data_IF_802335755183
#
_entry.id   IF_802335755183
#
_cell.length_a   1.000
_cell.length_b   1.000
_cell.length_c   1.000
_cell.angle_alpha   90.00
_cell.angle_beta   90.00
_cell.angle_gamma   90.00
#
_symmetry.space_group_name_H-M   'P 1'
#
loop_
_entity.id
_entity.type
_entity.pdbx_description
1 polymer ?
#
# COMPACT_ATOMS: atom_id res chain seq x y z
N UNK A 1 10.64 -75.48 31.34
CA UNK A 1 9.46 -74.74 32.00
C UNK A 1 9.90 -73.34 32.46
N UNK A 2 9.59 -72.30 31.77
CA UNK A 2 10.32 -70.99 32.82
C UNK A 2 8.59 -70.18 33.17
N UNK A 3 9.03 -70.25 34.86
CA UNK A 3 8.02 -69.32 35.37
C UNK A 3 7.97 -68.40 35.42
N UNK A 4 7.29 -67.58 35.10
CA UNK A 4 6.68 -65.94 34.98
C UNK A 4 6.57 -65.51 36.60
N UNK A 5 7.60 -64.98 36.93
CA UNK A 5 6.84 -64.11 38.55
C UNK A 5 7.80 -62.38 38.01
N UNK A 6 7.32 -61.54 37.88
CA UNK A 6 7.36 -59.86 37.31
C UNK A 6 7.63 -59.67 38.79
N UNK A 7 8.79 -58.52 39.17
CA UNK A 7 8.18 -58.01 40.33
C UNK A 7 8.45 -56.47 39.78
N UNK A 8 8.09 -55.89 40.00
CA UNK A 8 7.17 -54.59 39.93
C UNK A 8 8.08 -53.65 41.03
N UNK A 9 9.26 -52.88 40.35
CA UNK A 9 9.34 -51.92 40.31
C UNK A 9 10.56 -51.15 39.43
N UNK A 10 9.71 -50.23 38.77
CA UNK A 10 10.30 -48.74 38.89
C UNK A 10 9.77 -48.04 37.90
N UNK A 11 8.23 -46.72 38.10
CA UNK A 11 7.88 -46.03 37.05
C UNK A 11 9.13 -44.72 36.17
N UNK A 12 8.80 -44.95 35.12
CA UNK A 12 9.38 -43.85 34.52
C UNK A 12 9.52 -44.04 32.82
N UNK A 13 8.74 -43.03 32.21
CA UNK A 13 8.53 -42.90 30.79
C UNK A 13 7.97 -44.26 29.61
N UNK A 14 6.69 -43.56 29.44
CA UNK A 14 5.89 -44.26 28.45
C UNK A 14 5.79 -44.51 26.64
N UNK A 15 6.16 -45.33 26.33
CA UNK A 15 5.46 -45.84 25.03
C UNK A 15 5.47 -44.75 23.47
N UNK A 16 6.17 -45.58 23.05
CA UNK A 16 6.68 -45.28 21.33
C UNK A 16 5.78 -46.92 20.99
N UNK A 17 4.75 -47.25 21.10
CA UNK A 17 4.29 -48.39 19.75
C UNK A 17 3.93 -48.59 18.16
N UNK A 18 4.71 -49.23 17.84
CA UNK A 18 4.79 -49.79 16.72
C UNK A 18 4.08 -50.42 15.95
N UNK A 19 4.16 -50.27 14.31
CA UNK A 19 3.95 -51.68 13.82
C UNK A 19 4.32 -51.01 12.16
N UNK A 20 4.84 -52.26 11.28
CA UNK A 20 5.73 -52.43 10.21
C UNK A 20 4.53 -53.01 8.97
N UNK A 21 4.84 -52.43 7.19
CA UNK A 21 5.15 -52.97 6.15
C UNK A 21 5.86 -52.71 5.32
N UNK A 22 6.78 -53.21 4.21
CA UNK A 22 7.18 -53.34 3.30
C UNK A 22 6.67 -52.89 1.81
N UNK A 23 6.95 -51.70 1.07
CA UNK A 23 6.84 -51.96 -0.38
C UNK A 23 7.91 -51.00 -0.73
N UNK A 24 8.65 -51.94 -1.43
CA UNK A 24 9.41 -51.12 -2.61
C UNK A 24 9.25 -50.28 -3.60
N UNK A 25 9.51 -48.90 -3.46
CA UNK A 25 9.62 -47.78 -4.60
C UNK A 25 10.90 -47.03 -4.47
N UNK A 26 11.72 -46.95 -4.98
CA UNK A 26 12.80 -46.02 -5.26
C UNK A 26 12.48 -44.84 -5.69
N UNK A 27 13.18 -43.60 -5.54
CA UNK A 27 13.16 -42.37 -5.69
C UNK A 27 12.25 -41.86 -6.12
N UNK A 28 11.94 -40.16 -5.14
CA UNK A 28 12.08 -39.15 -5.41
C UNK A 28 12.00 -38.67 -4.28
N UNK A 29 13.18 -37.19 -4.07
CA UNK A 29 13.80 -36.70 -3.14
C UNK A 29 12.32 -35.62 -2.60
N UNK A 30 11.53 -35.73 -1.43
CA UNK A 30 10.25 -34.78 -1.61
C UNK A 30 10.87 -34.10 -0.10
N UNK A 31 10.66 -32.65 -0.45
CA UNK A 31 11.05 -31.79 0.57
C UNK A 31 10.03 -31.82 2.05
N UNK A 32 10.36 -32.48 2.50
CA UNK A 32 9.86 -32.96 3.88
C UNK A 32 10.38 -32.36 5.01
N UNK A 33 10.54 -30.94 4.71
CA UNK A 33 10.97 -30.05 6.25
C UNK A 33 11.00 -28.52 6.48
N UNK A 34 10.01 -28.24 5.82
CA UNK A 34 9.43 -26.60 5.77
C UNK A 34 8.27 -27.25 6.96
N UNK A 35 8.97 -26.77 7.94
CA UNK A 35 7.73 -26.57 9.08
C UNK A 35 7.11 -25.49 8.72
N UNK A 36 5.98 -25.68 8.45
CA UNK A 36 5.05 -23.94 8.26
C UNK A 36 4.90 -23.30 9.48
N UNK A 37 5.71 -22.50 9.00
CA UNK A 37 5.36 -21.29 10.55
C UNK A 37 4.42 -21.10 9.95
N UNK A 38 3.25 -20.69 11.31
CA UNK A 38 1.79 -20.17 11.86
C UNK A 38 1.79 -19.51 10.90
N UNK A 39 0.17 -19.89 9.89
CA UNK A 39 0.13 -19.17 9.12
C UNK A 39 -0.85 -17.31 9.58
N UNK A 40 0.56 -16.54 10.11
CA UNK A 40 -0.22 -15.01 10.67
C UNK A 40 -1.30 -14.79 9.79
N UNK A 41 -2.31 -14.45 10.50
CA UNK A 41 -3.75 -14.04 10.04
C UNK A 41 -3.40 -12.61 9.54
N UNK A 42 -2.89 -11.92 9.07
CA UNK A 42 -2.33 -10.35 8.60
C UNK A 42 -3.88 -10.32 7.68
N UNK A 43 -4.21 -8.92 8.01
CA UNK A 43 -4.86 -8.40 6.78
C UNK A 43 -4.55 -8.94 5.47
N UNK A 44 -5.73 -8.85 4.36
CA UNK A 44 -4.88 -8.65 3.28
C UNK A 44 -4.12 -7.43 2.49
N UNK A 45 -2.87 -7.69 2.34
CA UNK A 45 -2.27 -6.52 1.68
C UNK A 45 -2.17 -6.23 0.68
N UNK A 46 -2.94 -4.99 0.08
CA UNK A 46 -3.29 -5.10 -1.04
C UNK A 46 -2.51 -3.73 -1.70
N UNK A 47 -1.37 -3.07 -0.83
CA UNK A 47 -0.73 -2.32 -1.21
C UNK A 47 1.03 -2.49 -0.80
N UNK A 48 1.78 -2.95 -1.25
CA UNK A 48 3.04 -3.71 -0.69
C UNK A 48 3.59 -2.52 -0.52
N UNK A 49 4.88 -3.06 0.94
CA UNK A 49 5.99 -2.01 1.68
C UNK A 49 6.82 -1.53 0.84
N UNK A 50 7.09 -1.27 0.10
CA UNK A 50 8.04 -0.68 -1.08
C UNK A 50 7.59 -0.09 -2.39
N UNK A 51 8.63 1.03 -2.57
CA UNK A 51 7.65 1.78 -4.50
C UNK A 51 7.62 0.96 -5.26
N UNK A 52 8.25 -0.24 -5.12
CA UNK A 52 8.65 -1.34 -6.31
C UNK A 52 7.61 -2.03 -6.43
N UNK A 53 6.60 -2.11 -5.28
CA UNK A 53 5.19 -3.05 -5.06
C UNK A 53 4.10 -2.31 -4.74
N UNK A 54 4.29 -1.15 -4.97
CA UNK A 54 2.94 0.11 -4.42
C UNK A 54 1.85 -0.47 -5.34
N UNK A 55 0.82 -0.08 -4.73
CA UNK A 55 -0.43 -0.08 -5.15
C UNK A 55 -0.83 0.93 -6.69
N UNK A 56 -1.19 0.24 -7.62
CA UNK A 56 -1.08 0.75 -8.99
C UNK A 56 -2.55 1.62 -8.81
N UNK A 57 -2.28 2.76 -8.37
CA UNK A 57 -3.84 3.55 -8.88
C UNK A 57 -4.13 4.16 -10.24
N UNK A 58 -3.45 4.56 -11.00
CA UNK A 58 -3.10 5.29 -12.28
C UNK A 58 -3.36 6.56 -12.28
N UNK A 59 -3.89 6.87 -13.02
CA UNK A 59 -4.28 8.29 -13.42
C UNK A 59 -5.35 9.07 -12.07
N UNK A 60 -4.88 10.02 -11.54
CA UNK A 60 -6.31 10.58 -10.61
C UNK A 60 -7.31 11.57 -11.73
N UNK A 61 -8.25 11.10 -11.88
CA UNK A 61 -9.44 11.64 -12.93
C UNK A 61 -10.34 11.93 -12.30
N UNK A 62 -10.63 11.41 -10.92
CA UNK A 62 -11.72 12.15 -9.52
C UNK A 62 -11.20 10.93 -8.82
N UNK A 63 -12.07 11.34 -7.51
CA UNK A 63 -11.58 10.60 -6.28
C UNK A 63 -11.41 9.46 -6.18
N UNK A 64 -10.23 8.65 -5.74
CA UNK A 64 -10.35 7.23 -5.27
C UNK A 64 -10.13 7.05 -3.98
N UNK A 65 -10.89 5.59 -3.51
CA UNK A 65 -10.95 5.70 -2.28
C UNK A 65 -10.42 4.28 -1.84
N UNK A 66 -9.33 3.58 -0.98
CA UNK A 66 -9.08 2.68 -0.53
C UNK A 66 -9.24 2.28 1.32
N UNK A 67 -9.23 0.90 1.51
CA UNK A 67 -9.03 1.27 2.85
C UNK A 67 -7.82 -0.54 2.83
N UNK A 68 -7.27 -0.30 3.65
CA UNK A 68 -6.41 -1.31 4.38
C UNK A 68 -5.62 -1.04 6.09
N UNK A 69 -4.99 -1.76 6.10
CA UNK A 69 -4.12 -1.63 7.39
C UNK A 69 -2.57 -1.77 7.50
N UNK A 70 -2.32 -0.67 8.30
CA UNK A 70 -0.94 -0.82 8.49
C UNK A 70 -0.54 -1.41 10.52
N UNK A 71 0.50 -2.23 10.75
CA UNK A 71 0.79 -3.02 11.81
C UNK A 71 2.12 -3.18 12.28
N UNK A 72 2.34 -4.37 13.15
CA UNK A 72 3.82 -4.66 13.40
C UNK A 72 4.30 -5.55 12.41
N UNK A 73 3.37 -6.28 11.14
CA UNK A 73 3.95 -7.36 10.41
C UNK A 73 3.93 -6.48 9.00
N UNK A 74 2.61 -5.42 8.72
CA UNK A 74 3.06 -4.81 7.51
C UNK A 74 3.22 -3.48 7.92
N UNK A 75 3.90 -2.73 7.79
CA UNK A 75 4.40 -1.68 8.37
C UNK A 75 4.72 -0.42 7.60
N UNK A 76 4.02 -0.70 6.33
CA UNK A 76 3.83 0.56 4.92
C UNK A 76 3.14 0.03 4.05
N UNK A 77 2.42 0.71 3.92
CA UNK A 77 1.29 0.64 2.69
C UNK A 77 1.83 1.78 1.02
N UNK A 78 2.44 1.18 0.34
CA UNK A 78 2.65 2.25 -0.62
C UNK A 78 1.23 2.40 -1.98
N UNK A 79 1.20 3.32 -2.28
CA UNK A 79 0.10 3.63 -3.69
C UNK A 79 1.05 4.55 -4.27
N UNK A 80 1.06 4.26 -5.77
CA UNK A 80 1.48 5.09 -7.28
C UNK A 80 0.56 5.46 -7.79
N UNK A 81 -0.03 7.01 -8.09
CA UNK A 81 -0.54 7.48 -9.12
C UNK A 81 0.22 8.79 -9.89
N UNK A 82 -0.49 9.00 -10.85
CA UNK A 82 -0.18 9.87 -12.01
C UNK A 82 -1.19 11.13 -12.08
N UNK A 83 -0.12 12.74 -11.91
CA UNK A 83 -1.18 13.67 -12.21
C UNK A 83 -0.58 13.72 -13.75
N UNK A 84 -1.85 13.86 -15.06
CA UNK A 84 -1.22 14.17 -16.15
C UNK A 84 -1.05 15.82 -16.01
N UNK A 85 -1.66 16.70 -15.72
CA UNK A 85 -1.40 18.16 -15.82
C UNK A 85 -1.94 18.54 -14.26
N UNK A 86 -0.75 19.83 -13.93
CA UNK A 86 -0.61 20.32 -12.82
C UNK A 86 -2.02 20.63 -12.18
N UNK A 87 -2.39 19.91 -11.11
CA UNK A 87 -3.60 19.64 -10.27
C UNK A 87 -3.35 20.37 -8.65
N UNK A 88 -3.89 20.57 -8.55
CA UNK A 88 -4.40 20.76 -6.62
C UNK A 88 -4.46 18.97 -6.11
N UNK A 89 -3.96 18.61 -5.60
CA UNK A 89 -3.78 17.04 -4.38
C UNK A 89 -4.52 17.51 -3.19
N UNK A 90 -5.32 16.48 -3.31
CA UNK A 90 -6.09 16.27 -1.45
C UNK A 90 -6.29 14.58 -1.46
N UNK A 91 -5.56 14.70 0.09
CA UNK A 91 -4.96 13.48 0.50
C UNK A 91 -5.91 13.77 1.85
N UNK A 92 -6.34 12.59 2.24
CA UNK A 92 -7.27 12.04 3.64
C UNK A 92 -7.10 10.86 3.87
N UNK A 93 -6.58 10.82 5.33
CA UNK A 93 -6.27 9.20 6.02
C UNK A 93 -7.23 9.62 6.88
N UNK A 94 -8.18 8.74 7.05
CA UNK A 94 -9.24 8.53 8.16
C UNK A 94 -9.49 6.99 8.98
N UNK A 95 -10.70 6.51 9.56
CA UNK A 95 -10.64 5.72 10.24
C UNK A 95 -10.16 4.51 11.29
N UNK A 96 -8.86 5.57 11.72
CA UNK A 96 -7.44 5.22 12.52
C UNK A 96 -8.35 5.16 13.80
N UNK A 97 -8.24 3.50 14.36
CA UNK A 97 -7.78 2.97 15.35
C UNK A 97 -6.44 3.01 16.49
N UNK A 98 -5.29 2.97 15.93
CA UNK A 98 -4.07 3.33 16.28
C UNK A 98 -3.30 4.41 15.28
N UNK A 99 -2.01 4.50 15.73
CA UNK A 99 -1.50 6.01 15.04
C UNK A 99 -1.03 5.86 13.60
N UNK A 100 -1.08 6.10 12.46
CA UNK A 100 -0.37 5.86 11.38
C UNK A 100 -0.08 7.05 10.90
N UNK A 101 1.37 7.53 10.02
CA UNK A 101 0.89 8.80 9.39
C UNK A 101 0.99 8.29 7.87
N UNK A 102 1.17 10.11 7.40
CA UNK A 102 1.06 9.61 6.08
C UNK A 102 2.39 10.71 5.20
N UNK A 103 2.73 10.00 4.17
CA UNK A 103 3.41 10.94 3.53
C UNK A 103 3.16 11.10 1.84
N UNK A 104 3.58 12.22 1.62
CA UNK A 104 3.67 12.40 0.18
C UNK A 104 5.06 12.37 -0.95
N UNK A 105 5.19 11.34 -1.57
CA UNK A 105 6.71 11.21 -2.25
C UNK A 105 7.01 11.50 -3.81
N UNK A 106 7.90 12.12 -4.42
CA UNK A 106 7.80 12.09 -5.44
C UNK A 106 8.14 11.04 -6.20
N UNK A 107 8.68 10.73 -7.64
CA UNK A 107 8.57 9.61 -8.73
C UNK A 107 9.50 8.98 -7.82
N UNK A 108 10.84 9.64 -7.23
CA UNK A 108 12.33 9.00 -6.76
C UNK A 108 11.77 8.64 -5.19
N UNK A 109 10.73 8.95 -4.92
CA UNK A 109 10.95 8.03 -3.19
C UNK A 109 11.02 9.62 -2.35
N UNK A 110 11.78 10.66 -2.71
CA UNK A 110 12.06 11.74 -2.04
C UNK A 110 10.59 12.30 -1.38
N UNK A 111 10.59 12.72 0.05
CA UNK A 111 9.32 12.90 0.55
C UNK A 111 9.51 14.62 0.03
N UNK A 112 7.71 14.56 0.03
CA UNK A 112 7.41 16.11 -0.45
C UNK A 112 7.28 17.03 0.88
N UNK A 113 5.95 15.87 1.38
CA UNK A 113 5.14 16.70 2.61
C UNK A 113 4.90 15.39 3.58
N UNK A 114 4.84 15.56 5.44
CA UNK A 114 4.25 14.53 5.50
C UNK A 114 3.48 15.44 6.46
N UNK A 115 2.21 14.32 6.71
CA UNK A 115 1.18 14.71 7.75
C UNK A 115 1.62 13.29 9.35
N UNK A 116 1.86 14.02 10.49
CA UNK A 116 2.12 13.20 11.29
C UNK A 116 1.08 13.38 12.53
N UNK A 117 0.15 13.56 12.85
CA UNK A 117 -0.88 13.95 13.95
C UNK A 117 -0.99 12.90 14.85
N UNK A 118 -0.45 13.26 15.81
CA UNK A 118 -0.72 11.96 16.96
C UNK A 118 -1.90 11.53 17.23
N UNK A 119 -1.90 10.01 17.51
CA UNK A 119 -3.06 8.98 17.88
C UNK A 119 -3.82 8.79 16.76
N UNK A 120 -5.36 8.71 16.99
CA UNK A 120 -6.31 8.23 16.03
C UNK A 120 -6.44 9.71 15.16
N UNK A 121 -5.64 10.84 15.22
CA UNK A 121 -6.77 11.87 14.22
C UNK A 121 -6.62 11.83 12.74
N UNK A 122 -7.40 12.34 12.08
CA UNK A 122 -7.10 11.97 10.78
C UNK A 122 -5.67 13.06 10.03
N UNK A 123 -5.34 12.01 9.33
CA UNK A 123 -4.62 12.45 8.75
C UNK A 123 -4.63 13.66 6.97
N UNK A 124 -3.97 14.43 6.59
CA UNK A 124 -4.19 15.04 5.17
C UNK A 124 -3.00 16.09 4.80
N UNK A 125 -3.32 15.99 3.77
CA UNK A 125 -2.28 16.59 2.95
C UNK A 125 -2.52 17.34 1.49
N UNK A 126 -2.32 18.63 1.54
CA UNK A 126 -2.89 19.41 0.23
C UNK A 126 -1.45 20.17 -0.48
N UNK A 127 -1.57 19.92 -1.22
CA UNK A 127 -0.25 20.35 -2.97
C UNK A 127 -0.78 20.22 -3.88
N UNK A 128 0.24 21.40 -4.06
CA UNK A 128 -0.03 21.73 -5.81
C UNK A 128 1.31 20.88 -6.46
N UNK A 129 0.50 19.80 -7.49
CA UNK A 129 1.29 18.78 -8.08
C UNK A 129 1.69 19.07 -9.76
N UNK A 130 2.62 19.01 -10.17
CA UNK A 130 3.26 19.31 -11.51
C UNK A 130 2.56 18.07 -12.77
N UNK A 131 2.84 17.84 -13.19
CA UNK A 131 2.67 16.42 -14.42
C UNK A 131 3.87 15.96 -13.83
N UNK A 132 3.83 14.14 -13.98
CA UNK A 132 4.35 13.13 -13.05
C UNK A 132 3.92 11.70 -12.40
N UNK A 133 4.53 11.33 -11.77
CA UNK A 133 4.38 10.15 -10.79
C UNK A 133 4.53 10.11 -9.48
N UNK A 134 3.65 10.28 -8.65
CA UNK A 134 3.95 10.27 -7.39
C UNK A 134 3.38 9.48 -6.54
N UNK A 135 4.00 9.09 -5.05
CA UNK A 135 3.45 7.76 -4.29
C UNK A 135 3.06 8.32 -2.89
N UNK A 136 1.96 7.80 -2.22
CA UNK A 136 1.72 7.94 -1.12
C UNK A 136 2.25 6.86 -0.36
N UNK A 137 2.65 7.07 0.68
CA UNK A 137 3.20 5.91 1.64
C UNK A 137 2.29 6.37 3.13
N UNK A 138 1.30 5.75 3.75
CA UNK A 138 0.78 4.85 4.65
C UNK A 138 2.06 3.85 5.35
N UNK A 139 2.44 4.69 6.72
CA UNK A 139 3.49 3.79 8.06
C UNK A 139 2.67 3.96 9.35
N UNK A 140 2.87 3.04 9.43
CA UNK A 140 2.73 2.82 11.26
C UNK A 140 3.66 3.77 12.65
N UNK A 141 2.45 4.11 12.81
CA UNK A 141 3.71 5.09 14.26
C UNK A 141 3.73 4.67 15.25
N UNK A 142 2.28 3.96 15.71
CA UNK A 142 2.35 3.02 16.77
C UNK A 142 0.89 2.13 16.92
N UNK A 143 1.34 0.87 17.56
CA UNK A 143 -0.11 0.08 17.42
C UNK A 143 -0.46 -0.75 15.85
N UNK A 144 -1.42 -1.38 15.92
CA UNK A 144 -1.81 -1.66 14.70
C UNK A 144 -3.67 -0.92 14.37
N UNK A 145 -3.26 -0.70 12.91
CA UNK A 145 -3.99 0.17 12.35
C UNK A 145 -5.43 -0.13 11.59
N UNK A 146 -6.29 0.00 10.77
CA UNK A 146 -7.03 -0.03 9.77
C UNK A 146 -6.93 1.01 9.39
N UNK A 147 -7.51 1.86 7.78
CA UNK A 147 -7.76 2.93 7.93
C UNK A 147 -8.22 3.10 6.42
N UNK A 148 -9.05 4.45 6.49
CA UNK A 148 -9.08 4.57 5.14
C UNK A 148 -8.74 6.07 4.00
N UNK A 149 -7.84 5.41 3.27
CA UNK A 149 -7.14 6.36 2.40
C UNK A 149 -7.72 6.97 1.09
N UNK A 150 -8.41 8.35 0.86
CA UNK A 150 -9.20 8.95 -0.37
C UNK A 150 -7.76 10.09 -0.69
N UNK A 151 -7.86 9.70 -1.66
CA UNK A 151 -6.87 10.66 -3.20
C UNK A 151 -8.08 11.56 -3.94
N UNK A 152 -7.57 12.85 -4.02
CA UNK A 152 -8.18 13.76 -5.37
C UNK A 152 -7.42 14.47 -5.59
N UNK A 153 -6.91 14.97 -7.41
CA UNK A 153 -6.18 15.31 -7.98
C UNK A 153 -7.07 16.64 -8.43
N UNK A 154 -7.59 17.77 -8.47
CA UNK A 154 -8.27 19.10 -9.38
C UNK A 154 -7.50 19.71 -10.12
N UNK A 155 -7.15 19.26 -11.63
CA UNK A 155 -6.41 20.17 -12.45
C UNK A 155 -6.56 21.40 -12.36
N UNK A 156 -5.36 22.30 -12.41
CA UNK A 156 -5.67 23.87 -12.15
C UNK A 156 -5.48 24.59 -13.85
N UNK A 157 -6.45 25.25 -13.86
CA UNK A 157 -6.81 25.32 -15.09
C UNK A 157 -5.90 26.82 -15.12
N UNK A 158 -4.76 26.90 -16.28
CA UNK A 158 -3.76 27.82 -16.54
C UNK A 158 -4.59 28.38 -17.86
N UNK A 159 -5.24 28.37 -18.70
CA UNK A 159 -5.94 29.12 -20.08
C UNK A 159 -6.38 30.20 -19.74
N UNK A 160 -7.87 29.96 -18.55
CA UNK A 160 -8.58 30.74 -17.86
C UNK A 160 -9.67 30.94 -19.12
N UNK A 161 -10.93 31.11 -18.24
CA UNK A 161 -12.40 30.65 -19.27
C UNK A 161 -12.87 32.21 -19.72
N UNK A 162 -12.23 32.85 -19.78
CA UNK A 162 -12.36 34.24 -20.10
C UNK A 162 -11.15 35.23 -21.12
N UNK A 163 -11.28 36.11 -22.20
CA UNK A 163 -10.59 36.98 -22.76
C UNK A 163 -9.44 37.48 -21.36
N UNK A 164 -10.42 37.92 -20.57
CA UNK A 164 -9.19 38.72 -19.76
C UNK A 164 -8.34 37.75 -18.41
N UNK A 165 -8.62 36.57 -18.69
CA UNK A 165 -7.48 35.09 -18.27
C UNK A 165 -6.44 34.43 -18.80
N UNK A 166 -7.39 34.93 -20.62
CA UNK A 166 -6.61 33.95 -21.43
C UNK A 166 -4.46 34.02 -21.13
N UNK A 167 -4.39 32.94 -21.27
CA UNK A 167 -2.90 32.66 -21.34
C UNK A 167 -2.01 33.62 -22.84
N UNK A 168 -1.66 34.47 -21.82
CA UNK A 168 -0.97 35.59 -23.41
C UNK A 168 0.03 34.61 -23.68
N UNK A 169 0.16 34.51 -24.92
CA UNK A 169 1.06 33.09 -25.86
C UNK A 169 2.13 34.03 -26.35
N UNK A 170 2.21 35.05 -26.29
CA UNK A 170 3.71 36.25 -26.59
C UNK A 170 2.88 36.45 -28.43
N UNK A 171 4.50 36.98 -28.96
CA UNK A 171 4.73 37.25 -30.21
C UNK A 171 4.96 35.79 -31.02
N UNK A 172 4.09 35.07 -31.76
CA UNK A 172 4.02 33.73 -32.29
C UNK A 172 5.78 33.90 -33.51
N UNK A 173 6.80 34.43 -33.23
CA UNK A 173 8.07 33.47 -34.16
C UNK A 173 7.76 32.66 -34.53
N UNK A 174 7.50 30.98 -34.00
CA UNK A 174 7.94 30.09 -34.19
C UNK A 174 6.24 28.93 -33.84
N UNK A 175 6.32 28.06 -33.90
CA UNK A 175 5.34 27.35 -33.40
C UNK A 175 5.49 26.56 -32.49
N UNK A 176 3.82 27.47 -30.97
CA UNK A 176 4.00 26.98 -29.89
C UNK A 176 3.19 26.24 -29.77
N UNK A 177 3.72 25.08 -28.98
CA UNK A 177 1.95 23.87 -28.39
C UNK A 177 1.79 24.22 -27.05
N UNK A 178 1.08 23.96 -26.47
CA UNK A 178 0.57 24.59 -25.50
C UNK A 178 -0.71 23.16 -25.11
N UNK A 179 -0.43 22.50 -24.13
CA UNK A 179 -1.57 21.41 -23.64
C UNK A 179 -2.43 22.60 -22.71
N UNK A 180 -3.80 22.30 -22.95
CA UNK A 180 -4.73 22.65 -22.22
C UNK A 180 -5.67 21.52 -21.55
N UNK A 181 -6.36 21.70 -20.95
CA UNK A 181 -7.47 19.89 -20.18
C UNK A 181 -8.69 21.01 -20.50
N UNK A 182 -9.74 19.75 -21.23
CA UNK A 182 -10.81 19.84 -21.70
C UNK A 182 -11.69 18.10 -21.28
N UNK A 183 -12.79 19.15 -20.58
CA UNK A 183 -13.66 17.94 -19.67
C UNK A 183 -14.70 18.60 -18.94
N UNK A 184 -15.65 18.26 -18.40
CA UNK A 184 -16.94 18.29 -18.44
C UNK A 184 -17.39 19.29 -16.99
N UNK A 185 -16.39 20.22 -16.54
CA UNK A 185 -16.82 21.22 -16.08
C UNK A 185 -16.34 22.67 -17.34
N UNK A 186 -15.74 22.32 -18.33
CA UNK A 186 -15.40 23.50 -18.92
C UNK A 186 -15.90 23.39 -20.87
N UNK A 187 -16.89 23.91 -21.06
CA UNK A 187 -17.71 23.53 -21.96
C UNK A 187 -17.24 24.44 -23.21
N UNK A 188 -16.43 25.61 -23.28
CA UNK A 188 -15.89 26.77 -23.74
C UNK A 188 -14.50 26.74 -24.41
N UNK A 189 -13.94 25.98 -25.10
CA UNK A 189 -12.70 26.60 -25.65
C UNK A 189 -12.89 26.58 -27.21
#
# INVERSE_FOLDING_TARGET
>A
MFDNSFDSSLSGLGNFSTYLDKDHLSSSLTVSSLQQLPSLNTPVDNAGNTLATARSVGTLTATQSFSDAVGSVDTNDYYSFNVGIQSNLTLSLTGLTANADVQLLNGSGGVITTSAKSGTTSESIASLLNTGTYFVRVYRSSGDTNYSLSLNATPIDNAGNTTATARAVGTLTATQSFSNWVGSLDTND
#
